data_IF_146533617596
#
_entry.id   IF_146533617596
#
_cell.length_a   1.000
_cell.length_b   1.000
_cell.length_c   1.000
_cell.angle_alpha   90.00
_cell.angle_beta   90.00
_cell.angle_gamma   90.00
#
_symmetry.space_group_name_H-M   'P 1'
#
loop_
_entity.id
_entity.type
_entity.pdbx_description
1 polymer ?
#
# COMPACT_ATOMS: atom_id res chain seq x y z
N UNK A 1 -27.03 1.31 4.40
CA UNK A 1 -25.63 2.32 4.86
C UNK A 1 -24.58 1.91 4.48
N UNK A 2 -24.06 0.28 5.01
CA UNK A 2 -22.51 -0.24 5.11
C UNK A 2 -21.99 -0.13 3.96
N UNK A 3 -22.47 0.15 2.33
CA UNK A 3 -22.10 0.17 0.61
C UNK A 3 -22.02 2.67 0.96
N UNK A 4 -22.18 2.93 1.71
CA UNK A 4 -22.24 4.42 1.14
C UNK A 4 -20.49 5.00 0.73
N UNK A 5 -19.72 3.94 1.72
CA UNK A 5 -18.61 4.30 1.28
C UNK A 5 -18.25 3.81 -0.44
N UNK A 6 -18.87 3.23 -0.99
CA UNK A 6 -18.32 2.89 -2.42
C UNK A 6 -18.68 4.20 -3.56
N UNK A 7 -19.66 5.10 -3.00
CA UNK A 7 -19.87 6.36 -3.68
C UNK A 7 -18.39 7.33 -3.80
N UNK A 8 -17.20 6.81 -2.46
CA UNK A 8 -16.14 7.91 -3.00
C UNK A 8 -14.77 7.08 -2.95
N UNK A 9 -14.93 5.46 -3.26
CA UNK A 9 -13.97 4.37 -3.84
C UNK A 9 -14.15 4.47 -5.31
N UNK A 10 -13.39 4.50 -6.29
CA UNK A 10 -11.77 3.76 -5.34
C UNK A 10 -10.47 4.34 -5.44
N UNK A 11 -9.86 3.89 -4.37
CA UNK A 11 -8.54 4.96 -4.14
C UNK A 11 -7.33 3.31 -4.66
N UNK A 12 -6.45 3.78 -5.00
CA UNK A 12 -5.16 3.11 -5.10
C UNK A 12 -5.07 2.03 -4.69
N UNK A 13 -5.18 0.80 -4.55
CA UNK A 13 -4.80 -0.60 -4.18
C UNK A 13 -2.75 -0.99 -3.72
N UNK A 14 -2.70 -0.99 -2.48
CA UNK A 14 -1.37 -1.05 -2.88
C UNK A 14 -1.04 -2.19 -1.59
N UNK A 15 0.25 -2.95 -1.58
CA UNK A 15 0.42 -3.66 -0.94
C UNK A 15 1.13 -2.72 0.26
N UNK A 16 0.99 -3.00 1.43
CA UNK A 16 1.43 -3.02 2.71
C UNK A 16 2.88 -3.52 3.50
N UNK A 17 3.93 -3.38 3.50
CA UNK A 17 4.73 -4.68 4.44
C UNK A 17 4.79 -3.89 5.97
N UNK A 18 5.20 -4.61 6.83
CA UNK A 18 5.81 -4.38 8.05
C UNK A 18 6.43 -5.28 8.51
N UNK A 19 7.16 -5.37 9.82
CA UNK A 19 8.26 -5.78 10.19
C UNK A 19 9.60 -6.03 9.68
N UNK A 20 10.55 -7.23 9.67
CA UNK A 20 11.61 -6.77 9.19
C UNK A 20 11.89 -8.11 8.33
N UNK A 21 13.18 -8.03 7.58
CA UNK A 21 13.45 -9.06 6.32
C UNK A 21 13.76 -10.54 6.79
N UNK A 22 13.86 -10.81 8.37
CA UNK A 22 13.66 -12.34 8.97
C UNK A 22 12.24 -12.44 9.45
N UNK A 23 11.37 -11.36 9.30
CA UNK A 23 9.73 -11.67 10.08
C UNK A 23 8.88 -10.40 9.33
N UNK A 24 8.60 -10.38 8.34
CA UNK A 24 7.43 -9.46 7.74
C UNK A 24 6.63 -10.10 7.15
N UNK A 25 5.67 -9.79 6.75
CA UNK A 25 4.16 -9.73 6.03
C UNK A 25 3.94 -8.89 5.34
N UNK A 26 2.80 -8.99 4.32
CA UNK A 26 1.64 -8.01 3.00
C UNK A 26 0.69 -8.41 3.93
N UNK A 27 0.21 -6.68 3.64
CA UNK A 27 -1.47 -6.78 2.96
C UNK A 27 -1.92 -5.96 2.31
N UNK A 28 -2.85 -6.21 1.45
CA UNK A 28 -3.45 -5.05 0.27
C UNK A 28 -4.51 -4.30 1.39
N UNK A 29 -3.81 -2.64 0.92
CA UNK A 29 -4.72 -1.73 1.58
C UNK A 29 -5.04 -0.57 0.47
N UNK A 30 -6.65 -0.67 0.54
CA UNK A 30 -6.97 0.63 -0.44
C UNK A 30 -7.18 2.24 0.09
N UNK A 31 -7.49 2.02 1.80
CA UNK A 31 -7.40 3.33 2.36
C UNK A 31 -6.43 3.92 2.74
N UNK A 32 -5.64 4.56 1.83
CA UNK A 32 -4.74 5.39 1.96
C UNK A 32 -4.40 6.64 1.06
N UNK A 33 -4.37 7.92 1.84
CA UNK A 33 -4.07 8.91 1.19
C UNK A 33 -2.85 9.85 1.39
N UNK A 34 -1.84 11.18 1.01
CA UNK A 34 -1.72 12.05 1.32
C UNK A 34 -2.04 12.74 2.05
N UNK A 35 -1.68 13.40 3.15
CA UNK A 35 -1.89 14.16 4.39
C UNK A 35 -1.18 15.40 4.21
N UNK A 36 0.17 15.36 3.47
CA UNK A 36 0.96 16.99 3.62
C UNK A 36 2.05 16.48 2.42
N UNK A 37 2.18 17.00 1.55
CA UNK A 37 3.64 17.22 0.71
C UNK A 37 3.96 18.35 1.02
N UNK A 38 4.02 19.55 1.48
CA UNK A 38 5.78 19.91 2.62
C UNK A 38 6.90 18.58 2.91
N UNK A 39 7.95 18.91 3.29
CA UNK A 39 8.71 18.36 3.74
C UNK A 39 8.91 18.36 5.64
N UNK A 40 8.74 17.33 6.06
CA UNK A 40 8.02 15.87 5.42
C UNK A 40 7.10 15.74 4.92
N UNK A 41 7.17 14.70 4.01
CA UNK A 41 5.75 14.31 3.46
C UNK A 41 5.23 13.80 4.30
N UNK A 42 3.66 13.40 4.50
CA UNK A 42 2.97 12.50 5.43
C UNK A 42 2.08 11.97 4.21
N UNK A 43 2.11 10.62 4.68
CA UNK A 43 0.44 10.12 4.57
C UNK A 43 -0.15 9.55 5.81
N UNK A 44 -1.72 9.04 5.48
CA UNK A 44 -2.21 8.60 6.05
C UNK A 44 -2.78 6.97 5.63
N UNK A 45 -2.49 5.86 6.60
CA UNK A 45 -2.98 4.54 6.18
C UNK A 45 -4.06 3.83 6.91
N UNK A 46 -4.83 3.54 7.26
CA UNK A 46 -6.19 2.85 7.72
C UNK A 46 -6.06 1.70 8.09
N UNK A 47 -5.63 1.17 8.68
CA UNK A 47 -5.02 -0.68 9.10
C UNK A 47 -6.47 -1.20 10.36
N UNK A 48 -7.01 -2.49 9.91
CA UNK A 48 -7.84 -2.71 11.02
C UNK A 48 -7.35 -3.91 11.93
N UNK A 49 -7.33 -3.30 13.21
CA UNK A 49 -6.62 -4.08 14.17
C UNK A 49 -6.13 -5.67 14.37
N UNK A 50 -6.80 -6.34 13.44
CA UNK A 50 -6.71 -7.72 13.33
C UNK A 50 -5.74 -8.47 12.30
N UNK A 51 -4.95 -7.72 11.79
CA UNK A 51 -4.32 -7.80 10.34
C UNK A 51 -2.72 -8.17 11.28
N UNK A 52 -2.34 -9.16 11.12
CA UNK A 52 -1.25 -9.72 11.23
C UNK A 52 0.11 -8.80 10.90
N UNK A 53 0.05 -8.10 9.38
CA UNK A 53 1.19 -6.91 9.03
C UNK A 53 1.38 -5.73 10.03
N UNK A 54 -0.36 -5.26 11.08
CA UNK A 54 -0.20 -4.15 11.62
C UNK A 54 0.57 -4.71 12.44
N UNK A 55 0.27 -6.06 13.46
CA UNK A 55 1.01 -6.09 14.38
C UNK A 55 2.45 -5.85 14.28
N UNK A 56 2.96 -6.31 13.26
CA UNK A 56 4.24 -6.34 12.55
C UNK A 56 5.07 -4.63 12.65
N UNK A 57 4.36 -3.87 11.73
CA UNK A 57 4.40 -2.83 12.04
C UNK A 57 4.35 -1.72 13.02
N UNK A 58 3.48 -2.32 14.59
CA UNK A 58 3.72 -1.91 15.60
C UNK A 58 4.80 -1.81 16.40
N UNK A 59 5.64 -2.95 15.63
CA UNK A 59 6.64 -3.24 16.52
C UNK A 59 7.65 -2.58 16.66
N UNK A 60 8.04 -2.61 15.38
CA UNK A 60 8.92 -0.84 14.74
C UNK A 60 8.84 0.14 14.05
N UNK A 61 7.39 1.01 14.34
CA UNK A 61 7.03 2.03 13.40
C UNK A 61 7.35 2.33 12.46
N UNK A 62 7.56 1.16 11.68
CA UNK A 62 7.98 1.30 10.20
C UNK A 62 6.72 0.47 9.06
N UNK A 63 6.55 0.89 7.92
CA UNK A 63 5.86 0.25 6.91
C UNK A 63 6.60 1.07 5.49
N UNK A 64 5.98 -0.32 4.45
CA UNK A 64 6.55 0.45 3.34
C UNK A 64 5.30 0.08 2.19
N UNK A 65 4.88 1.06 1.94
CA UNK A 65 3.76 0.97 0.75
C UNK A 65 4.42 0.87 -0.68
N UNK A 66 3.62 -0.21 -1.36
CA UNK A 66 4.23 -0.87 -2.63
C UNK A 66 3.01 -0.21 -4.25
N UNK A 67 3.37 -0.29 -4.64
CA UNK A 67 2.21 0.34 -5.46
C UNK A 67 2.28 -0.98 -6.91
N UNK A 68 1.33 -2.00 -6.63
CA UNK A 68 1.50 -2.66 -7.73
C UNK A 68 0.81 -2.19 -8.98
N UNK A 69 1.20 -3.20 -10.37
CA UNK A 69 0.72 -2.73 -11.30
C UNK A 69 -0.83 -4.29 -11.76
N UNK A 70 -1.71 -3.76 -12.92
CA UNK A 70 -2.42 -4.69 -13.22
C UNK A 70 -1.91 -6.19 -13.19
N UNK A 71 -0.41 -6.50 -13.48
CA UNK A 71 -0.41 -7.93 -13.93
C UNK A 71 -0.01 -8.87 -12.19
N UNK A 72 -0.07 -7.69 -11.17
CA UNK A 72 0.02 -8.19 -10.30
C UNK A 72 -1.46 -7.95 -9.20
N UNK A 73 -2.77 -8.26 -9.98
CA UNK A 73 -3.73 -8.05 -9.40
C UNK A 73 -4.19 -9.31 -8.56
N UNK A 74 -4.14 -10.82 -9.21
CA UNK A 74 -4.34 -12.02 -8.24
C UNK A 74 -3.37 -12.11 -6.74
N UNK A 75 -2.44 -11.63 -6.94
CA UNK A 75 -0.92 -11.48 -5.90
C UNK A 75 -2.08 -10.50 -4.70
N UNK A 76 -2.22 -9.36 -5.50
CA UNK A 76 -2.89 -7.67 -4.61
C UNK A 76 -4.21 -8.29 -3.90
N UNK A 77 -4.89 -9.05 -4.83
CA UNK A 77 -6.49 -9.75 -4.15
C UNK A 77 -6.00 -10.86 -2.78
N UNK A 78 -5.69 -11.67 -3.45
CA UNK A 78 -4.78 -12.75 -2.25
C UNK A 78 -4.11 -12.44 -1.01
N UNK A 79 -3.18 -11.31 -1.02
CA UNK A 79 -2.42 -10.81 0.27
C UNK A 79 -3.93 -9.55 1.07
N UNK A 80 -4.86 -9.25 0.22
CA UNK A 80 -5.98 -8.53 1.29
C UNK A 80 -6.68 -9.75 1.91
N UNK A 81 -6.92 -10.85 1.56
CA UNK A 81 -8.16 -12.22 1.58
C UNK A 81 -7.37 -12.89 2.86
N UNK A 82 -6.56 -13.43 2.77
CA UNK A 82 -5.88 -14.57 4.00
C UNK A 82 -4.89 -14.07 4.85
N UNK A 83 -4.89 -14.36 6.14
CA UNK A 83 -4.40 -13.98 7.29
C UNK A 83 -3.11 -14.31 7.35
N UNK A 84 -1.98 -13.72 7.97
CA UNK A 84 -0.24 -13.80 8.03
C UNK A 84 0.17 -14.61 9.53
N UNK A 85 -0.93 -15.03 10.29
CA UNK A 85 -1.27 -15.71 11.22
C UNK A 85 -1.14 -16.96 11.46
N UNK A 86 -1.67 -17.32 10.11
CA UNK A 86 -1.64 -19.02 9.80
C UNK A 86 -0.95 -19.41 8.69
N UNK A 87 -0.68 -18.25 7.60
CA UNK A 87 -0.02 -18.80 6.20
C UNK A 87 1.01 -17.90 5.76
N UNK A 88 2.42 -18.16 5.71
CA UNK A 88 3.36 -17.26 4.85
C UNK A 88 2.43 -16.50 3.58
N UNK A 89 2.55 -15.43 3.56
CA UNK A 89 1.46 -15.05 2.72
C UNK A 89 3.27 -14.63 1.60
N UNK A 90 3.91 -14.57 1.32
CA UNK A 90 5.11 -14.53 0.79
C UNK A 90 5.30 -15.93 -0.28
N UNK A 91 5.58 -16.88 0.58
CA UNK A 91 5.06 -18.20 -0.32
C UNK A 91 4.34 -18.29 -1.01
N UNK A 92 2.85 -17.80 -0.32
CA UNK A 92 1.41 -17.87 -1.08
C UNK A 92 1.34 -17.04 -2.00
N UNK A 93 2.05 -15.96 -2.55
CA UNK A 93 1.50 -15.07 -3.17
C UNK A 93 2.28 -15.20 -4.34
N UNK A 94 3.83 -15.57 -3.83
CA UNK A 94 4.81 -16.08 -4.80
C UNK A 94 5.67 -15.06 -5.24
N UNK A 95 5.22 -13.29 -4.20
CA UNK A 95 6.30 -12.23 -4.25
C UNK A 95 7.17 -12.18 -3.63
N UNK A 96 8.41 -11.37 -4.00
CA UNK A 96 9.59 -11.73 -3.42
C UNK A 96 9.42 -10.26 -2.52
N UNK A 97 10.24 -10.71 -1.06
CA UNK A 97 10.45 -9.30 -0.15
C UNK A 97 12.29 -8.73 -0.83
N UNK A 98 12.19 -7.78 -1.11
CA UNK A 98 13.62 -6.58 -1.33
C UNK A 98 14.11 -5.98 -0.19
N UNK A 99 15.57 -5.35 0.20
CA UNK A 99 15.68 -4.70 1.01
C UNK A 99 15.49 -3.45 0.79
N UNK A 100 14.63 -2.70 1.92
CA UNK A 100 14.41 -1.21 1.67
C UNK A 100 15.74 -0.33 2.11
N UNK A 101 15.43 0.72 2.16
CA UNK A 101 16.88 1.71 1.70
C UNK A 101 17.33 2.51 3.97
N UNK A 102 15.97 2.61 3.97
CA UNK A 102 15.99 3.28 5.10
C UNK A 102 14.98 3.13 6.24
N UNK A 103 14.26 2.27 6.14
CA UNK A 103 13.61 1.06 6.97
C UNK A 103 13.90 -0.20 7.04
N UNK A 104 13.08 -1.00 8.24
CA UNK A 104 13.31 -2.84 8.03
C UNK A 104 12.33 -3.41 7.68
N UNK A 105 10.79 -2.94 7.13
CA UNK A 105 10.61 -4.19 6.62
C UNK A 105 10.69 -3.76 4.70
N UNK A 106 10.62 -4.68 4.18
CA UNK A 106 10.77 -4.92 2.99
C UNK A 106 10.09 -4.11 2.33
N UNK A 107 10.66 -4.14 1.04
CA UNK A 107 9.88 -3.98 -0.68
C UNK A 107 9.00 -5.15 -1.41
N UNK A 108 7.99 -4.90 -2.19
CA UNK A 108 7.64 -6.08 -2.83
C UNK A 108 8.79 -6.12 -4.38
N UNK A 109 9.38 -7.22 -4.31
CA UNK A 109 10.20 -6.42 -6.21
C UNK A 109 9.34 -6.57 -6.95
N UNK A 110 8.09 -6.77 -7.19
CA UNK A 110 7.35 -6.53 -8.36
C UNK A 110 6.70 -5.54 -8.03
N UNK A 111 6.40 -4.88 -7.26
CA UNK A 111 5.83 -3.24 -7.20
C UNK A 111 6.51 -2.15 -8.18
N UNK A 112 6.33 -1.35 -8.82
CA UNK A 112 7.03 -0.32 -9.56
C UNK A 112 7.14 1.16 -8.87
N UNK A 113 6.49 1.11 -7.73
CA UNK A 113 7.03 1.92 -6.87
C UNK A 113 6.65 1.83 -5.23
N UNK A 114 7.60 2.15 -4.52
CA UNK A 114 7.63 1.91 -3.25
C UNK A 114 7.72 3.61 -2.19
N UNK A 115 7.48 3.71 -1.01
CA UNK A 115 7.21 4.50 -0.20
C UNK A 115 7.85 4.11 1.14
N UNK A 116 8.72 4.07 1.81
CA UNK A 116 9.56 3.77 3.23
C UNK A 116 8.94 5.04 4.24
N UNK A 117 8.16 4.65 4.67
CA UNK A 117 7.51 5.12 6.06
C UNK A 117 7.75 4.85 7.07
N UNK A 118 7.85 5.76 8.89
CA UNK A 118 8.30 5.71 10.03
C UNK A 118 6.68 6.33 10.13
N UNK A 119 6.56 5.68 11.18
CA UNK A 119 4.97 5.94 12.08
C UNK A 119 5.37 7.40 13.02
N UNK A 120 4.43 8.29 12.91
CA UNK A 120 4.48 9.54 13.58
C UNK A 120 3.23 9.35 14.68
N UNK A 121 2.29 8.83 14.04
CA UNK A 121 1.18 9.12 15.21
C UNK A 121 -0.16 8.06 14.82
N UNK A 122 -1.18 7.87 15.56
CA UNK A 122 -2.02 6.63 15.25
C UNK A 122 -3.16 6.98 16.22
N UNK A 123 -4.10 7.20 15.68
CA UNK A 123 -5.65 7.50 16.31
C UNK A 123 -6.43 6.39 16.13
N UNK A 124 -7.20 5.65 17.15
CA UNK A 124 -8.01 4.60 17.45
C UNK A 124 -9.17 4.73 16.92
N UNK A 125 -10.27 4.58 15.84
CA UNK A 125 -11.60 4.38 14.93
C UNK A 125 -12.35 3.18 15.19
N UNK A 126 -13.09 2.90 16.14
CA UNK A 126 -13.90 2.03 16.39
C UNK A 126 -12.90 0.39 16.23
N UNK A 127 -12.68 -0.38 15.58
CA UNK A 127 -12.10 -1.37 14.67
C UNK A 127 -10.77 -0.87 14.11
N UNK A 128 -10.47 0.06 13.62
CA UNK A 128 -9.35 0.32 12.65
C UNK A 128 -8.33 1.77 13.23
N UNK A 129 -7.33 2.25 13.22
CA UNK A 129 -6.41 2.73 13.66
C UNK A 129 -6.31 3.81 11.92
N UNK A 130 -6.22 4.90 12.26
CA UNK A 130 -5.42 5.58 11.33
C UNK A 130 -3.88 6.01 11.63
N UNK A 131 -3.01 5.24 10.73
CA UNK A 131 -1.94 5.53 11.34
C UNK A 131 -0.81 6.72 9.88
N UNK A 132 -0.96 7.72 10.88
CA UNK A 132 0.16 8.60 10.18
C UNK A 132 1.75 8.82 10.30
N UNK A 133 1.72 8.40 8.95
CA UNK A 133 3.41 8.35 8.69
C UNK A 133 3.96 9.51 7.89
N UNK A 134 5.71 9.69 8.41
CA UNK A 134 6.49 10.45 7.25
C UNK A 134 7.17 9.40 6.54
N UNK A 135 7.16 10.07 5.12
CA UNK A 135 7.91 9.47 4.38
C UNK A 135 9.02 9.80 4.31
N UNK A 136 10.46 8.99 4.67
CA UNK A 136 11.35 8.72 4.58
C UNK A 136 12.36 8.91 3.28
N UNK A 137 11.75 7.82 2.21
CA UNK A 137 12.55 7.61 0.99
C UNK A 137 11.25 7.67 -0.17
N UNK A 138 11.32 7.07 -1.45
CA UNK A 138 10.34 6.97 -2.35
C UNK A 138 11.43 6.74 -3.39
N UNK A 139 10.63 5.45 -3.75
CA UNK A 139 11.38 5.50 -5.25
C UNK A 139 10.28 4.56 -5.97
N UNK A 140 10.32 5.16 -7.60
CA UNK A 140 9.48 4.63 -8.79
C UNK A 140 10.14 4.64 -9.86
N UNK A 141 9.67 3.78 -10.80
CA UNK A 141 10.16 3.10 -11.83
C UNK A 141 10.41 4.43 -13.08
N UNK A 142 11.42 5.05 -13.58
CA UNK A 142 11.45 6.11 -14.33
C UNK A 142 10.22 6.09 -15.88
N UNK A 143 10.35 4.69 -15.99
CA UNK A 143 9.31 4.23 -17.16
C UNK A 143 8.17 4.87 -17.32
N UNK A 144 7.48 4.69 -15.70
CA UNK A 144 6.48 4.24 -15.42
C UNK A 144 5.89 5.26 -14.75
N UNK A 145 6.72 6.49 -14.35
CA UNK A 145 6.11 7.79 -13.61
C UNK A 145 6.93 9.03 -13.90
N UNK A 146 6.70 9.60 -14.33
CA UNK A 146 6.98 11.52 -14.71
C UNK A 146 6.94 12.95 -13.91
N UNK A 147 6.49 11.82 -12.35
CA UNK A 147 5.72 12.79 -11.53
C UNK A 147 4.13 12.78 -11.25
N UNK A 148 3.99 11.91 -12.28
CA UNK A 148 2.73 11.22 -12.15
C UNK A 148 2.86 9.60 -12.88
N UNK A 149 1.44 8.94 -11.72
CA UNK A 149 1.80 7.59 -12.90
C UNK A 149 1.32 7.94 -14.48
N UNK A 150 2.04 7.03 -15.40
CA UNK A 150 1.68 7.06 -16.88
C UNK A 150 0.95 6.30 -16.94
N UNK A 151 -0.35 6.32 -16.74
CA UNK A 151 -1.53 5.49 -17.25
C UNK A 151 -1.44 4.63 -18.17
N UNK A 152 -0.95 5.27 -19.79
CA UNK A 152 -0.51 4.12 -21.00
C UNK A 152 0.13 3.27 -20.76
N UNK A 153 1.63 3.51 -19.96
CA UNK A 153 2.32 2.47 -19.70
C UNK A 153 2.09 1.83 -18.43
N UNK A 154 1.75 2.02 -17.48
CA UNK A 154 1.80 1.27 -16.00
C UNK A 154 -0.34 1.69 -15.45
N UNK A 155 -0.58 0.11 -15.34
CA UNK A 155 -2.44 0.46 -15.10
C UNK A 155 -1.94 0.30 -13.21
N UNK A 156 -1.92 0.98 -12.40
CA UNK A 156 -2.30 0.93 -11.27
C UNK A 156 -3.29 0.35 -10.70
N UNK A 157 -3.65 -0.47 -9.90
CA UNK A 157 -4.86 -1.16 -9.44
C UNK A 157 -5.62 -0.05 -8.05
N UNK A 158 -7.56 -0.23 -8.61
CA UNK A 158 -7.54 0.95 -8.07
C UNK A 158 -9.05 -0.25 -7.33
N UNK A 159 -9.45 -0.04 -5.92
CA UNK A 159 -10.17 -1.55 -5.28
C UNK A 159 -11.74 -0.64 -5.40
N UNK A 160 -12.55 -1.76 -5.84
CA UNK A 160 -13.44 -1.20 -6.01
C UNK A 160 -14.91 -1.63 -5.19
N UNK A 161 -15.08 -3.17 -5.56
CA UNK A 161 -15.84 -3.82 -4.13
C UNK A 161 -15.69 -5.34 -4.22
N UNK A 162 -15.88 -6.30 -3.00
CA UNK A 162 -15.64 -7.59 -3.30
C UNK A 162 -13.96 -7.96 -4.48
N UNK A 163 -14.38 -8.64 -5.31
CA UNK A 163 -13.39 -9.52 -6.45
C UNK A 163 -13.41 -8.00 -7.57
N UNK A 164 -13.60 -6.92 -7.63
CA UNK A 164 -13.18 -5.83 -8.60
C UNK A 164 -12.99 -4.80 -8.54
N UNK A 165 -11.95 -4.31 -9.25
CA UNK A 165 -11.15 -3.84 -9.47
C UNK A 165 -11.07 -2.89 -10.63
N UNK A 166 -10.81 -1.46 -11.05
CA UNK A 166 -10.31 -0.95 -12.02
C UNK A 166 -8.65 -0.50 -12.20
N UNK A 167 -8.67 0.06 -13.59
CA UNK A 167 -7.30 0.71 -13.63
C UNK A 167 -7.17 2.01 -14.20
N UNK A 168 -6.33 2.61 -13.85
CA UNK A 168 -5.72 4.00 -14.81
C UNK A 168 -5.59 4.16 -16.29
N UNK A 169 -6.25 4.14 -17.31
CA UNK A 169 -6.13 4.18 -18.58
C UNK A 169 -5.47 5.60 -19.25
N UNK A 170 -5.92 6.61 -18.88
CA UNK A 170 -5.55 8.11 -19.61
C UNK A 170 -5.39 9.00 -18.58
N UNK A 171 -4.94 10.35 -18.93
CA UNK A 171 -4.71 11.24 -18.05
C UNK A 171 -5.24 12.61 -18.76
N UNK A 172 -6.18 13.13 -17.99
CA UNK A 172 -6.74 14.62 -18.39
C UNK A 172 -6.32 15.79 -17.51
N UNK A 173 -6.08 16.72 -18.92
CA UNK A 173 -5.82 18.13 -18.84
C UNK A 173 -6.52 18.68 -18.44
N UNK A 174 -6.77 19.61 -17.19
CA UNK A 174 -7.62 20.28 -17.30
C UNK A 174 -7.33 22.29 -17.29
N UNK A 175 -6.08 22.02 -17.69
CA UNK A 175 -5.80 23.56 -17.88
C UNK A 175 -5.78 23.50 -19.79
N UNK A 176 -6.73 23.10 -19.83
CA UNK A 176 -6.99 22.99 -21.72
C UNK A 176 -8.42 23.48 -21.98
#
# INVERSE_FOLDING_TARGET
>A
MNQAKWLIEPGCAVLVTGGTMDKSDLMTVSWQTPVQTADPCIVLVVLNRIRYTYELIRQNNELVINVPGEELLAQTHLCGTISGHKVDKWQKSGLTPAPAKLVQPPWVAECSGHLECRVMQTFSVTTHDLVVCEVVHAEAEEEFFDGAWIPEKFHTLHYMQSTKYGVLTRRLDAAK
#
